data_IF_791776423223
#
_entry.id   IF_791776423223
#
_cell.length_a   1.000
_cell.length_b   1.000
_cell.length_c   1.000
_cell.angle_alpha   90.00
_cell.angle_beta   90.00
_cell.angle_gamma   90.00
#
_symmetry.space_group_name_H-M   'P 1'
#
loop_
_entity.id
_entity.type
_entity.pdbx_description
1 polymer ?
#
# COMPACT_ATOMS: atom_id res chain seq x y z
N UNK A 1 23.73 -24.30 3.19
CA UNK A 1 22.80 -23.73 2.15
C UNK A 1 23.72 -22.28 1.65
N UNK A 2 23.36 -22.43 0.43
CA UNK A 2 24.00 -20.91 0.17
C UNK A 2 22.71 -20.23 -0.76
N UNK A 3 22.23 -18.80 -0.11
CA UNK A 3 21.55 -18.06 -0.76
C UNK A 3 21.95 -16.97 -1.26
N UNK A 4 21.33 -16.36 -2.21
CA UNK A 4 21.45 -15.41 -3.24
C UNK A 4 20.37 -14.03 -2.89
N UNK A 5 20.95 -13.27 -2.61
CA UNK A 5 19.81 -11.82 -2.90
C UNK A 5 20.18 -11.22 -3.95
N UNK A 6 18.50 -11.24 -4.80
CA UNK A 6 18.69 -11.11 -6.03
C UNK A 6 18.32 -9.80 -6.02
N UNK A 7 18.79 -8.75 -6.85
CA UNK A 7 18.18 -7.61 -7.19
C UNK A 7 16.76 -7.20 -7.92
N UNK A 8 16.43 -6.52 -7.84
CA UNK A 8 14.98 -6.33 -8.56
C UNK A 8 14.78 -6.30 -10.14
N UNK A 9 14.46 -6.73 -10.87
CA UNK A 9 14.76 -6.33 -12.38
C UNK A 9 13.02 -5.41 -13.21
N UNK A 10 12.19 -4.86 -12.22
CA UNK A 10 11.03 -4.21 -12.38
C UNK A 10 11.43 -2.61 -13.04
N UNK A 11 10.49 -2.84 -14.21
CA UNK A 11 10.15 -1.71 -15.17
C UNK A 11 8.85 -0.77 -14.77
N UNK A 12 8.78 0.34 -14.08
CA UNK A 12 9.99 1.32 -13.50
C UNK A 12 10.66 0.61 -12.76
N UNK A 13 12.09 1.02 -11.93
CA UNK A 13 13.12 0.45 -11.35
C UNK A 13 12.19 0.33 -9.90
N UNK A 14 12.57 -0.94 -9.20
CA UNK A 14 11.59 -1.13 -7.29
C UNK A 14 13.36 -0.66 -6.72
N UNK A 15 13.32 0.02 -5.97
CA UNK A 15 14.19 0.02 -4.96
C UNK A 15 14.88 -0.45 -3.99
N UNK A 16 13.31 -1.17 -3.64
CA UNK A 16 13.80 -2.52 -2.35
C UNK A 16 14.16 -3.75 -2.52
N UNK A 17 14.33 -4.34 -1.57
CA UNK A 17 15.64 -5.25 -1.26
C UNK A 17 14.95 -5.93 -0.09
N UNK A 18 15.03 -7.58 -0.35
CA UNK A 18 14.54 -8.21 0.86
C UNK A 18 14.89 -8.33 1.88
N UNK A 19 16.21 -7.53 2.40
CA UNK A 19 17.04 -7.21 3.43
C UNK A 19 18.07 -6.30 3.17
N UNK A 20 17.89 -5.35 4.29
CA UNK A 20 18.80 -4.31 4.26
C UNK A 20 20.09 -4.71 4.73
N UNK A 21 21.37 -4.25 4.64
CA UNK A 21 22.08 -4.70 5.25
C UNK A 21 22.80 -5.37 6.79
N UNK A 22 21.61 -4.40 7.72
CA UNK A 22 21.36 -5.08 9.12
C UNK A 22 20.34 -5.92 9.06
N UNK A 23 19.95 -6.01 8.69
CA UNK A 23 18.75 -7.68 8.64
C UNK A 23 19.28 -8.72 8.28
N UNK A 24 20.46 -8.70 7.44
CA UNK A 24 21.17 -9.73 7.04
C UNK A 24 21.99 -9.84 7.53
N UNK A 25 22.77 -8.69 8.10
CA UNK A 25 23.38 -9.40 9.54
C UNK A 25 22.76 -10.23 10.45
N UNK A 26 21.36 -9.93 10.55
CA UNK A 26 20.78 -10.60 12.07
C UNK A 26 20.55 -11.58 11.33
N UNK A 27 19.86 -11.95 10.05
CA UNK A 27 19.28 -13.41 9.34
C UNK A 27 21.08 -14.35 9.84
N UNK A 28 22.11 -13.40 9.53
CA UNK A 28 23.21 -14.48 9.74
C UNK A 28 23.78 -14.76 10.98
N UNK A 29 23.38 -14.06 11.62
CA UNK A 29 23.43 -14.51 13.17
C UNK A 29 22.81 -15.35 14.04
N UNK A 30 21.53 -15.27 13.30
CA UNK A 30 20.36 -16.93 13.72
C UNK A 30 20.53 -17.96 12.58
N UNK A 31 20.83 -17.99 12.03
CA UNK A 31 21.82 -19.05 10.81
C UNK A 31 23.31 -19.33 10.48
N UNK A 32 23.77 -19.62 11.62
CA UNK A 32 25.31 -18.80 11.00
C UNK A 32 26.33 -19.95 10.28
N UNK A 33 25.43 -21.30 10.10
CA UNK A 33 25.51 -21.93 8.85
C UNK A 33 25.26 -22.38 7.78
N UNK A 34 24.67 -20.86 7.32
CA UNK A 34 24.17 -20.26 5.64
C UNK A 34 25.51 -19.66 5.32
N UNK A 35 25.78 -19.63 4.43
CA UNK A 35 26.28 -18.65 3.37
C UNK A 35 25.40 -17.74 2.51
N UNK A 36 25.77 -16.58 2.62
CA UNK A 36 24.95 -15.50 1.90
C UNK A 36 25.82 -14.51 0.56
N UNK A 37 25.30 -14.15 -0.19
CA UNK A 37 25.76 -13.41 -1.34
C UNK A 37 24.47 -12.78 -1.61
N UNK A 38 25.62 -11.38 -2.29
CA UNK A 38 24.12 -10.39 -2.56
C UNK A 38 24.73 -9.85 -3.69
N UNK A 39 24.04 -10.40 -4.55
CA UNK A 39 24.04 -9.71 -6.32
C UNK A 39 24.00 -8.29 -6.29
N UNK A 40 25.17 -7.97 -7.68
CA UNK A 40 25.54 -6.54 -7.69
C UNK A 40 23.65 -5.73 -8.39
N UNK A 41 23.83 -4.39 -7.61
CA UNK A 41 23.03 -3.57 -8.35
C UNK A 41 23.33 -1.96 -7.99
N UNK A 42 22.90 -1.56 -9.11
CA UNK A 42 22.75 -0.36 -9.00
C UNK A 42 21.92 0.71 -8.39
N UNK A 43 20.50 -0.06 -8.53
CA UNK A 43 19.38 0.63 -8.90
C UNK A 43 18.65 0.56 -7.15
N UNK A 44 18.94 -0.51 -6.36
CA UNK A 44 18.56 -0.88 -5.38
C UNK A 44 18.96 0.37 -4.11
N UNK A 45 17.85 0.57 -2.54
CA UNK A 45 18.59 1.93 -1.76
C UNK A 45 19.62 1.82 -1.08
N UNK A 46 19.96 0.30 -1.35
CA UNK A 46 21.14 0.38 -0.17
C UNK A 46 22.32 -0.16 -1.35
N UNK A 47 23.65 0.08 -1.23
CA UNK A 47 24.78 -0.09 -1.95
C UNK A 47 25.10 -1.36 -1.76
N UNK A 48 26.03 -1.77 -3.24
CA UNK A 48 26.64 -2.83 -2.78
C UNK A 48 27.85 -2.47 -1.46
N UNK A 49 28.68 -1.43 -1.97
CA UNK A 49 29.21 -0.68 -0.41
C UNK A 49 28.84 -0.99 0.99
N UNK A 50 27.45 -0.87 1.06
CA UNK A 50 27.34 -0.70 2.48
C UNK A 50 26.90 -2.86 2.55
N UNK A 51 26.25 -3.57 1.91
CA UNK A 51 26.52 -4.81 1.82
C UNK A 51 28.01 -5.31 2.46
N UNK A 52 29.20 -5.21 1.02
CA UNK A 52 30.80 -5.31 1.40
C UNK A 52 30.99 -5.36 3.12
N UNK A 53 30.94 -3.82 3.22
CA UNK A 53 30.96 -3.12 4.85
C UNK A 53 30.14 -4.25 6.26
N UNK A 54 28.72 -4.62 5.50
CA UNK A 54 28.79 -5.37 6.31
C UNK A 54 28.62 -7.06 6.78
N UNK A 55 29.68 -7.65 5.96
CA UNK A 55 30.46 -8.91 5.50
C UNK A 55 29.79 -9.84 4.73
N UNK A 56 29.07 -8.90 3.65
CA UNK A 56 28.32 -9.96 2.69
C UNK A 56 29.35 -9.75 1.47
N UNK A 57 29.97 -10.99 0.56
CA UNK A 57 30.08 -10.64 -0.68
C UNK A 57 29.19 -10.57 -1.55
N UNK A 58 29.40 -9.85 -2.44
CA UNK A 58 28.89 -9.12 -3.83
C UNK A 58 28.87 -9.40 -5.06
N UNK A 59 28.38 -10.17 -6.13
CA UNK A 59 28.56 -11.20 -7.12
C UNK A 59 27.47 -10.87 -8.09
N UNK A 60 28.14 -10.84 -9.30
CA UNK A 60 26.98 -10.82 -10.32
C UNK A 60 26.82 -12.33 -11.13
N UNK A 61 27.18 -13.57 -10.09
CA UNK A 61 26.66 -15.18 -10.93
C UNK A 61 26.45 -15.41 -9.26
N UNK A 62 24.69 -15.61 -9.39
CA UNK A 62 24.21 -16.58 -8.46
C UNK A 62 23.99 -18.58 -8.73
N UNK A 63 24.39 -18.52 -9.78
CA UNK A 63 24.64 -20.38 -10.44
C UNK A 63 25.08 -20.80 -9.50
N UNK A 64 26.17 -20.89 -8.47
CA UNK A 64 25.88 -21.85 -6.97
C UNK A 64 24.87 -21.42 -6.07
N UNK A 65 24.29 -20.76 -6.09
CA UNK A 65 23.24 -20.60 -5.24
C UNK A 65 22.23 -21.75 -4.75
N UNK A 66 21.86 -21.93 -3.73
CA UNK A 66 20.58 -23.10 -4.03
C UNK A 66 19.11 -22.40 -3.48
N UNK A 67 19.05 -21.14 -3.04
CA UNK A 67 17.83 -20.83 -2.67
C UNK A 67 18.66 -18.67 -3.39
N UNK A 68 17.54 -18.16 -4.00
CA UNK A 68 17.32 -16.96 -4.49
C UNK A 68 16.21 -16.49 -3.66
N UNK A 69 16.35 -15.07 -3.27
CA UNK A 69 15.72 -14.36 -2.47
C UNK A 69 15.23 -12.95 -3.30
N UNK A 70 14.30 -12.48 -3.94
CA UNK A 70 13.82 -11.34 -4.19
C UNK A 70 12.57 -10.56 -3.49
N UNK A 71 11.85 -9.18 -3.88
CA UNK A 71 10.91 -8.96 -3.72
C UNK A 71 9.86 -9.36 -4.80
N UNK A 72 9.84 -8.63 -5.85
CA UNK A 72 9.10 -8.89 -7.57
C UNK A 72 9.28 -10.00 -8.25
N UNK A 73 8.56 -10.28 -8.95
CA UNK A 73 8.64 -11.14 -10.33
C UNK A 73 9.80 -10.63 -10.88
N UNK A 74 10.98 -12.01 -10.88
CA UNK A 74 12.01 -12.05 -11.79
C UNK A 74 11.58 -12.50 -13.32
N UNK A 75 12.06 -11.87 -14.54
CA UNK A 75 11.89 -11.82 -15.46
C UNK A 75 12.33 -13.49 -16.08
N UNK A 76 11.65 -13.56 -16.93
CA UNK A 76 12.21 -15.24 -17.14
C UNK A 76 13.34 -15.35 -17.55
N UNK A 77 14.16 -14.45 -18.70
CA UNK A 77 15.28 -14.86 -18.75
C UNK A 77 16.21 -15.11 -18.22
N UNK A 78 15.99 -14.37 -16.56
CA UNK A 78 16.85 -14.31 -15.47
C UNK A 78 16.85 -15.18 -14.80
N UNK A 79 15.48 -15.90 -15.11
CA UNK A 79 15.28 -17.37 -14.01
C UNK A 79 16.53 -18.59 -14.54
N UNK A 80 16.98 -19.21 -12.90
CA UNK A 80 18.20 -20.25 -13.22
C UNK A 80 17.00 -21.69 -12.65
N UNK A 81 17.34 -21.94 -13.35
CA UNK A 81 17.09 -23.47 -13.63
C UNK A 81 17.10 -24.38 -12.01
N UNK A 82 16.30 -25.77 -12.08
CA UNK A 82 16.74 -25.89 -10.77
C UNK A 82 17.07 -25.56 -9.13
N UNK A 83 16.44 -24.06 -9.12
CA UNK A 83 16.79 -23.38 -8.00
C UNK A 83 15.37 -23.42 -7.22
N UNK A 84 15.91 -22.66 -5.87
CA UNK A 84 14.12 -22.75 -4.72
C UNK A 84 14.45 -20.49 -4.83
N UNK A 85 13.34 -20.33 -5.23
CA UNK A 85 12.87 -18.91 -5.34
C UNK A 85 11.39 -18.36 -4.10
N UNK A 86 12.34 -17.15 -3.84
CA UNK A 86 10.75 -16.34 -2.76
C UNK A 86 11.17 -15.17 -3.70
N UNK A 87 9.64 -14.77 -4.11
CA UNK A 87 9.28 -13.80 -4.50
C UNK A 87 7.83 -13.47 -4.53
N UNK A 88 7.01 -12.20 -4.96
CA UNK A 88 5.84 -11.90 -5.31
C UNK A 88 5.99 -12.54 -6.45
N UNK A 89 5.46 -13.61 -6.79
CA UNK A 89 4.73 -14.25 -8.34
C UNK A 89 3.54 -13.49 -8.91
N UNK A 90 2.88 -13.28 -8.23
CA UNK A 90 1.33 -12.79 -8.48
C UNK A 90 0.48 -13.93 -9.33
N UNK A 91 1.31 -14.91 -9.56
CA UNK A 91 0.49 -16.28 -10.17
C UNK A 91 -1.02 -16.51 -9.99
N UNK A 92 -0.91 -16.25 -8.43
CA UNK A 92 -1.90 -16.70 -7.95
C UNK A 92 -3.14 -15.89 -8.75
N UNK A 93 -3.35 -14.98 -9.13
CA UNK A 93 -4.31 -13.99 -9.65
C UNK A 93 -4.87 -14.15 -11.06
N UNK A 94 -3.70 -15.08 -11.57
CA UNK A 94 -4.72 -15.60 -12.49
C UNK A 94 -4.37 -14.65 -13.57
N UNK A 95 -3.86 -13.53 -13.53
CA UNK A 95 -4.00 -12.77 -14.49
C UNK A 95 -3.07 -13.35 -15.81
N UNK A 96 -3.83 -12.76 -17.63
CA UNK A 96 -2.84 -13.66 -18.59
C UNK A 96 -1.19 -13.21 -18.85
N UNK A 97 -1.09 -11.71 -18.20
CA UNK A 97 0.26 -11.56 -18.98
C UNK A 97 1.04 -12.24 -17.70
N UNK A 98 1.00 -13.44 -16.52
CA UNK A 98 1.41 -13.96 -15.49
C UNK A 98 1.60 -15.34 -16.24
N UNK A 99 0.68 -15.37 -16.91
CA UNK A 99 0.68 -16.96 -17.35
C UNK A 99 2.13 -17.75 -17.90
N UNK A 100 3.14 -17.01 -18.75
CA UNK A 100 4.32 -17.35 -19.24
C UNK A 100 5.63 -17.67 -18.05
N UNK A 101 5.07 -16.64 -17.08
CA UNK A 101 6.09 -16.90 -15.75
C UNK A 101 5.86 -18.25 -15.40
N UNK A 102 4.89 -18.25 -15.10
CA UNK A 102 4.25 -19.52 -14.54
C UNK A 102 4.67 -20.96 -14.95
N UNK A 103 4.43 -20.72 -16.45
CA UNK A 103 5.02 -21.74 -17.25
C UNK A 103 6.66 -22.06 -17.12
N UNK A 104 7.34 -21.00 -17.21
CA UNK A 104 8.66 -20.81 -17.22
C UNK A 104 9.37 -21.51 -16.04
N UNK A 105 8.50 -21.23 -14.90
CA UNK A 105 8.94 -21.72 -13.42
C UNK A 105 8.84 -23.16 -13.58
N UNK A 106 7.81 -23.88 -14.09
CA UNK A 106 7.52 -25.26 -14.15
C UNK A 106 8.40 -26.04 -15.00
N UNK A 107 8.87 -25.25 -16.28
CA UNK A 107 9.74 -25.98 -17.47
C UNK A 107 11.22 -25.52 -16.98
N UNK A 108 11.91 -24.85 -15.96
CA UNK A 108 13.03 -24.75 -15.40
C UNK A 108 13.16 -26.14 -14.05
N UNK A 109 12.00 -26.32 -13.57
CA UNK A 109 12.14 -26.90 -12.85
C UNK A 109 12.23 -26.14 -11.19
N UNK A 110 11.49 -24.68 -11.26
CA UNK A 110 11.71 -24.36 -9.86
C UNK A 110 10.76 -24.51 -9.10
N UNK A 111 11.35 -24.08 -7.56
CA UNK A 111 10.60 -24.29 -6.57
C UNK A 111 10.22 -22.74 -6.00
N UNK A 112 9.00 -22.70 -6.34
CA UNK A 112 8.62 -20.96 -5.77
C UNK A 112 7.64 -20.94 -4.62
N UNK A 113 8.39 -20.37 -3.40
CA UNK A 113 7.81 -20.03 -2.50
C UNK A 113 7.08 -18.73 -2.73
N UNK A 114 6.12 -18.61 -3.32
CA UNK A 114 5.55 -17.18 -3.53
C UNK A 114 5.40 -16.27 -1.89
N UNK A 115 5.82 -15.40 -1.68
CA UNK A 115 5.55 -14.55 -0.49
C UNK A 115 3.84 -13.63 -0.74
N UNK A 116 3.15 -14.34 -1.73
CA UNK A 116 1.68 -13.65 -1.80
C UNK A 116 0.83 -14.57 -0.96
N UNK A 117 0.97 -16.12 -1.08
CA UNK A 117 0.06 -17.61 -0.25
C UNK A 117 0.97 -17.85 0.94
N UNK A 118 2.42 -17.00 1.62
CA UNK A 118 2.74 -17.57 2.99
C UNK A 118 1.89 -16.64 4.03
N UNK A 119 0.69 -17.67 4.68
CA UNK A 119 0.17 -17.19 5.49
C UNK A 119 0.05 -18.41 6.80
N UNK A 120 -0.71 -17.42 8.25
CA UNK A 120 -1.02 -17.60 9.52
C UNK A 120 -1.53 -18.76 8.91
N UNK A 121 -1.87 -19.88 10.26
CA UNK A 121 -3.37 -21.03 10.34
C UNK A 121 -4.64 -20.24 10.47
N UNK A 122 -4.67 -19.21 10.49
CA UNK A 122 -6.01 -18.69 10.08
C UNK A 122 -6.53 -18.01 8.82
N UNK A 123 -5.09 -18.05 7.72
CA UNK A 123 -5.33 -17.66 6.48
C UNK A 123 -4.65 -16.07 6.03
N UNK A 124 -4.25 -15.56 7.25
CA UNK A 124 -3.50 -13.90 7.08
C UNK A 124 -2.21 -14.17 6.36
N UNK A 125 -2.10 -13.36 5.41
CA UNK A 125 -0.26 -13.21 5.03
C UNK A 125 0.51 -12.75 6.20
N UNK A 126 1.47 -13.57 5.77
CA UNK A 126 2.28 -13.18 6.61
C UNK A 126 3.23 -11.69 5.80
N UNK A 127 3.37 -12.13 4.67
CA UNK A 127 4.55 -11.54 4.18
C UNK A 127 3.80 -10.15 3.48
N UNK A 128 4.33 -9.16 3.05
CA UNK A 128 3.79 -8.08 2.41
C UNK A 128 4.20 -6.81 3.26
N UNK A 129 3.53 -5.47 2.14
CA UNK A 129 4.38 -4.10 2.21
C UNK A 129 3.15 -3.07 2.84
N UNK A 130 1.71 -3.79 3.33
CA UNK A 130 0.75 -3.08 3.93
C UNK A 130 0.50 -1.77 4.65
N UNK A 131 1.29 -1.92 5.41
CA UNK A 131 2.20 -0.51 6.77
C UNK A 131 2.70 0.83 5.98
N UNK A 132 3.31 0.07 4.67
CA UNK A 132 4.46 1.21 4.04
C UNK A 132 3.78 2.18 3.14
N UNK A 133 2.39 1.29 2.29
CA UNK A 133 1.10 1.74 1.34
C UNK A 133 0.62 2.41 2.39
N UNK A 134 -0.08 2.24 3.39
CA UNK A 134 -0.94 3.20 4.15
C UNK A 134 0.49 4.35 4.71
N UNK A 135 1.30 4.30 4.92
CA UNK A 135 2.46 5.53 5.27
C UNK A 135 2.43 6.65 4.14
N UNK A 136 2.98 5.83 3.06
CA UNK A 136 3.09 6.70 1.74
C UNK A 136 1.58 7.10 1.46
N UNK A 137 0.39 6.20 1.21
CA UNK A 137 -0.70 6.97 0.84
C UNK A 137 -1.21 8.05 1.65
N UNK A 138 -1.09 8.22 3.09
CA UNK A 138 -1.69 9.23 3.97
C UNK A 138 -0.47 10.19 3.38
N UNK A 139 1.09 9.78 3.49
CA UNK A 139 1.93 11.47 2.74
C UNK A 139 0.96 11.63 1.59
N UNK A 140 1.00 11.03 0.62
CA UNK A 140 1.00 11.44 -0.67
C UNK A 140 -0.50 12.29 -0.78
N UNK A 141 -1.64 11.77 -0.14
CA UNK A 141 -2.97 12.49 0.43
C UNK A 141 -2.82 13.63 0.87
N UNK A 142 -1.71 14.01 1.94
CA UNK A 142 -1.75 15.54 1.98
C UNK A 142 -0.87 16.24 1.33
N UNK A 143 0.12 15.71 0.41
CA UNK A 143 0.37 15.93 -1.00
C UNK A 143 -0.70 16.57 -1.92
N UNK A 144 -1.28 15.73 -2.17
CA UNK A 144 -2.38 16.09 -3.09
C UNK A 144 -3.40 17.06 -2.24
N UNK A 145 -3.78 17.24 -1.35
CA UNK A 145 -4.44 18.57 -0.19
C UNK A 145 -3.46 19.24 -0.52
N UNK A 146 -2.42 19.72 -0.22
CA UNK A 146 -1.76 21.12 -0.16
C UNK A 146 -1.69 21.65 -1.73
N UNK A 147 -1.89 20.22 -2.67
CA UNK A 147 -1.51 21.04 -4.50
C UNK A 147 -3.07 21.16 -4.63
N UNK A 148 -3.82 20.59 -4.35
CA UNK A 148 -5.49 21.32 -4.92
C UNK A 148 -5.93 22.47 -4.15
N UNK A 149 -5.42 22.87 -2.24
CA UNK A 149 -6.11 24.13 -2.04
C UNK A 149 -4.55 24.83 -2.36
N UNK A 150 -3.41 24.99 -2.73
CA UNK A 150 -2.04 25.75 -3.01
C UNK A 150 -1.92 25.85 -1.53
N UNK A 151 -1.90 25.75 -0.33
CA UNK A 151 -1.85 26.00 1.31
C UNK A 151 -0.84 25.41 1.36
N UNK A 152 0.16 24.24 1.14
CA UNK A 152 1.50 24.43 1.21
C UNK A 152 1.92 23.15 0.12
N UNK A 153 3.42 22.90 0.05
CA UNK A 153 3.97 22.08 -0.79
C UNK A 153 4.72 20.88 0.21
N UNK A 154 4.51 19.97 -0.21
CA UNK A 154 5.44 18.26 -0.12
C UNK A 154 6.48 18.06 -0.71
N UNK A 155 7.49 17.91 -0.88
CA UNK A 155 8.32 17.13 -2.14
C UNK A 155 7.57 15.54 -1.92
N UNK A 156 7.95 14.68 -2.95
CA UNK A 156 7.85 13.44 -3.32
C UNK A 156 8.54 12.78 -2.49
N UNK A 157 7.63 11.84 -1.63
CA UNK A 157 8.13 10.80 -0.63
C UNK A 157 9.14 10.19 -1.48
N UNK A 158 9.28 9.65 -2.54
CA UNK A 158 10.69 8.99 -2.82
C UNK A 158 12.26 9.64 -3.15
N UNK A 159 11.89 11.15 -2.49
CA UNK A 159 13.08 12.29 -2.53
C UNK A 159 13.30 12.57 -1.41
N UNK A 160 12.91 11.06 -0.82
CA UNK A 160 13.08 12.15 1.30
C UNK A 160 13.95 10.43 1.38
N UNK A 161 14.37 10.99 2.86
CA UNK A 161 15.69 9.77 2.87
C UNK A 161 15.16 8.66 3.37
N UNK A 162 13.92 8.55 4.33
CA UNK A 162 13.35 7.77 5.35
C UNK A 162 11.86 8.65 5.99
N UNK A 163 11.61 7.26 6.53
CA UNK A 163 10.18 7.79 7.36
C UNK A 163 10.55 8.87 8.68
N UNK A 164 11.84 8.85 9.17
CA UNK A 164 11.56 10.29 10.31
C UNK A 164 11.47 11.52 8.89
N UNK A 165 12.33 11.40 8.10
CA UNK A 165 12.68 12.70 7.24
C UNK A 165 11.13 13.15 6.70
N UNK A 166 10.19 12.12 6.14
CA UNK A 166 8.97 12.07 5.95
C UNK A 166 8.04 12.59 6.95
N UNK A 167 8.13 12.24 8.14
CA UNK A 167 7.65 13.34 9.23
C UNK A 167 7.92 14.57 9.44
N UNK A 168 9.09 14.34 9.56
CA UNK A 168 9.64 16.12 9.26
C UNK A 168 8.81 16.84 8.50
N UNK A 169 8.81 16.44 7.25
CA UNK A 169 8.23 17.19 6.44
C UNK A 169 6.46 17.63 6.68
N UNK A 170 5.80 16.65 7.20
CA UNK A 170 4.40 16.55 7.49
C UNK A 170 4.46 17.74 8.88
N UNK A 171 5.44 17.75 9.42
CA UNK A 171 5.26 18.75 10.79
C UNK A 171 5.47 19.96 9.94
N UNK A 172 5.85 20.34 9.05
CA UNK A 172 6.20 21.80 8.39
C UNK A 172 4.86 22.79 8.13
N UNK A 173 3.79 21.69 7.88
CA UNK A 173 2.53 22.25 7.62
C UNK A 173 1.55 22.20 8.33
N UNK A 174 0.69 23.74 8.44
CA UNK A 174 -0.59 23.57 9.06
C UNK A 174 -2.17 23.38 7.97
N UNK A 175 -2.34 22.31 8.39
CA UNK A 175 -3.49 22.09 8.24
C UNK A 175 -5.27 22.80 8.50
N UNK A 176 -6.02 23.07 7.83
CA UNK A 176 -6.98 23.71 8.16
C UNK A 176 -8.24 22.73 8.86
N UNK A 177 -9.01 23.59 9.53
CA UNK A 177 -10.33 22.86 10.36
C UNK A 177 -10.39 21.73 8.93
N UNK A 178 -10.41 20.54 8.96
CA UNK A 178 -10.72 19.50 8.23
C UNK A 178 -11.11 17.92 9.15
N UNK A 179 -12.06 17.62 8.42
CA UNK A 179 -12.72 15.91 8.76
C UNK A 179 -11.80 15.04 8.17
N UNK A 180 -11.31 14.40 8.71
CA UNK A 180 -10.34 13.19 7.52
C UNK A 180 -11.21 11.81 8.20
N UNK A 181 -11.15 11.17 7.27
CA UNK A 181 -11.82 9.44 7.22
C UNK A 181 -11.04 8.99 7.03
N UNK A 182 -10.72 7.59 7.82
CA UNK A 182 -9.83 6.09 7.23
C UNK A 182 -10.54 5.04 7.39
N UNK A 183 -10.81 4.33 6.78
CA UNK A 183 -10.92 3.20 6.73
C UNK A 183 -10.28 2.20 7.19
N UNK A 184 -10.65 0.84 7.48
CA UNK A 184 -9.80 -0.57 7.60
C UNK A 184 -9.36 -0.58 9.37
N UNK A 185 -9.00 -1.85 9.41
CA UNK A 185 -8.24 -2.14 10.61
C UNK A 185 -7.00 -2.92 10.32
N UNK A 186 -6.61 -3.52 8.81
CA UNK A 186 -5.52 -3.96 8.62
C UNK A 186 -4.24 -3.25 8.82
N UNK A 187 -3.08 -3.64 7.70
CA UNK A 187 -1.97 -3.36 7.95
C UNK A 187 -1.99 -1.81 7.24
N UNK A 188 -2.62 -1.68 6.27
CA UNK A 188 -2.91 -0.39 5.14
C UNK A 188 -3.35 0.47 6.15
N UNK A 189 -4.08 0.34 7.11
CA UNK A 189 -4.74 1.56 8.05
C UNK A 189 -4.12 1.95 9.39
N UNK A 190 -3.57 0.70 9.44
CA UNK A 190 -2.28 0.81 10.62
C UNK A 190 -1.45 2.16 10.22
N UNK A 191 -0.72 1.79 9.20
CA UNK A 191 0.00 2.89 8.55
C UNK A 191 0.05 4.31 8.10
N UNK A 192 -1.57 4.19 8.10
CA UNK A 192 -1.82 5.42 7.54
C UNK A 192 -2.35 6.34 8.80
N UNK A 193 -2.81 5.67 9.98
CA UNK A 193 -2.87 5.95 11.97
C UNK A 193 -1.14 6.39 12.35
N UNK A 194 -0.37 5.83 11.58
CA UNK A 194 1.02 5.93 12.15
C UNK A 194 1.00 7.88 11.53
N UNK A 195 0.69 8.19 10.31
CA UNK A 195 1.28 9.60 10.03
C UNK A 195 -0.17 10.77 10.21
N UNK A 196 -1.23 10.15 10.60
CA UNK A 196 -2.09 10.69 11.20
C UNK A 196 -1.88 11.35 12.50
N UNK A 197 -1.12 10.10 13.55
CA UNK A 197 -0.93 10.58 14.94
C UNK A 197 0.19 11.15 15.25
N UNK A 198 1.41 11.02 14.18
CA UNK A 198 3.13 11.76 13.78
C UNK A 198 2.86 13.32 14.01
N UNK A 199 1.74 13.52 13.09
CA UNK A 199 1.23 14.71 12.52
C UNK A 199 0.50 15.46 14.10
N UNK A 200 -0.10 15.49 15.29
CA UNK A 200 -0.67 14.97 15.93
C UNK A 200 -2.21 15.54 16.02
N UNK A 201 -2.79 14.66 14.79
CA UNK A 201 -3.91 15.08 14.37
C UNK A 201 -5.22 14.26 15.99
N UNK A 202 -5.97 15.03 16.30
CA UNK A 202 -6.97 14.57 16.83
C UNK A 202 -7.91 13.54 17.09
N UNK A 203 -7.73 12.33 17.30
CA UNK A 203 -8.41 11.16 16.75
C UNK A 203 -10.42 11.83 17.40
N UNK A 204 -11.11 11.60 17.04
CA UNK A 204 -12.46 11.88 17.64
C UNK A 204 -13.20 10.29 17.51
N UNK A 205 -14.40 10.05 18.26
CA UNK A 205 -15.17 9.19 18.04
C UNK A 205 -16.42 9.15 16.88
N UNK A 206 -16.65 7.93 16.40
CA UNK A 206 -17.87 7.78 15.64
C UNK A 206 -18.87 9.13 15.58
N UNK A 207 -19.70 9.40 17.06
CA UNK A 207 -20.64 10.29 17.51
C UNK A 207 -20.27 11.92 16.92
N UNK A 208 -19.05 11.91 17.74
CA UNK A 208 -18.74 13.84 17.74
C UNK A 208 -18.41 13.75 15.88
N UNK A 209 -17.35 12.96 15.06
CA UNK A 209 -17.49 13.09 14.12
C UNK A 209 -18.33 13.54 12.93
N UNK A 210 -19.74 12.74 13.75
CA UNK A 210 -20.78 13.14 12.20
C UNK A 210 -21.57 14.20 12.62
N UNK A 211 -21.14 14.48 14.27
CA UNK A 211 -22.52 15.28 14.82
C UNK A 211 -22.11 17.19 15.37
N UNK A 212 -20.35 17.07 15.68
CA UNK A 212 -19.75 17.90 15.95
C UNK A 212 -19.01 18.61 14.58
N UNK A 213 -18.98 20.28 14.75
CA UNK A 213 -18.25 20.78 13.79
C UNK A 213 -16.82 21.13 15.14
N UNK A 214 -15.64 21.32 14.44
CA UNK A 214 -14.09 21.44 14.72
C UNK A 214 -14.14 22.49 14.35
N UNK A 215 -13.05 23.28 14.85
CA UNK A 215 -12.03 24.11 14.26
C UNK A 215 -10.98 24.01 15.03
N UNK A 216 -10.11 22.89 14.48
CA UNK A 216 -8.90 21.96 14.35
C UNK A 216 -9.22 20.99 13.36
N UNK A 217 -7.98 20.46 12.62
CA UNK A 217 -8.13 18.70 11.68
C UNK A 217 -8.20 18.31 12.88
N UNK A 218 -9.32 17.06 12.54
CA UNK A 218 -9.40 15.86 13.39
C UNK A 218 -9.78 14.73 12.50
N UNK A 219 -9.76 13.47 12.60
CA UNK A 219 -9.77 12.24 12.00
C UNK A 219 -10.78 11.26 13.15
N UNK A 220 -11.35 10.36 12.08
CA UNK A 220 -12.26 9.54 12.67
C UNK A 220 -11.76 8.16 11.49
N UNK A 221 -11.60 6.85 13.00
CA UNK A 221 -11.17 5.73 12.29
C UNK A 221 -12.83 4.78 12.10
N UNK A 222 -12.77 4.55 10.75
CA UNK A 222 -14.48 3.44 10.81
C UNK A 222 -13.76 2.13 10.47
N UNK A 223 -14.49 0.83 10.69
CA UNK A 223 -14.05 -0.34 10.01
C UNK A 223 -15.55 -0.64 9.42
N UNK A 224 -15.74 -1.95 8.77
CA UNK A 224 -16.49 -2.16 7.91
C UNK A 224 -18.04 -2.62 8.74
N UNK A 225 -17.91 -2.80 9.83
CA UNK A 225 -19.58 -2.73 10.65
C UNK A 225 -19.63 -1.27 10.82
N UNK A 226 -18.88 -0.27 10.27
CA UNK A 226 -19.42 0.92 10.97
C UNK A 226 -19.79 1.43 9.47
N UNK A 227 -19.25 1.05 8.35
CA UNK A 227 -20.01 1.61 6.88
C UNK A 227 -20.82 0.48 6.20
N UNK A 228 -20.95 -0.56 6.74
CA UNK A 228 -22.23 -1.06 6.14
C UNK A 228 -23.50 -1.51 7.44
N UNK A 229 -24.34 -1.68 6.79
CA UNK A 229 -25.61 -2.64 7.49
C UNK A 229 -25.98 -3.67 6.98
N UNK A 230 -26.69 -4.46 7.74
CA UNK A 230 -27.53 -5.99 7.50
C UNK A 230 -28.96 -5.60 6.97
N UNK A 231 -29.21 -6.14 5.71
CA UNK A 231 -30.61 -5.89 4.76
C UNK A 231 -31.48 -6.40 5.88
N UNK A 232 -31.21 -7.22 6.56
CA UNK A 232 -32.23 -7.84 7.39
C UNK A 232 -32.66 -7.49 8.85
N UNK A 233 -31.49 -6.63 9.33
CA UNK A 233 -31.31 -5.74 10.47
C UNK A 233 -31.07 -6.76 12.09
N UNK A 234 -30.37 -7.45 11.41
CA UNK A 234 -29.61 -8.57 12.34
C UNK A 234 -28.29 -8.03 12.73
N UNK A 235 -28.04 -8.72 13.91
CA UNK A 235 -26.89 -8.26 14.30
C UNK A 235 -25.31 -8.52 13.89
N UNK A 236 -24.62 -7.51 13.22
CA UNK A 236 -23.36 -7.13 12.51
C UNK A 236 -22.03 -8.22 12.97
N UNK A 237 -21.56 -8.98 12.68
CA UNK A 237 -20.05 -9.04 12.81
C UNK A 237 -19.26 -9.54 11.92
N UNK A 238 -18.16 -9.32 12.22
CA UNK A 238 -16.88 -9.26 10.70
C UNK A 238 -17.19 -10.39 9.85
N UNK A 239 -16.96 -12.03 10.89
CA UNK A 239 -17.28 -12.75 10.45
C UNK A 239 -18.12 -13.24 9.27
N UNK A 240 -19.18 -12.59 9.44
CA UNK A 240 -20.57 -12.87 8.93
C UNK A 240 -20.13 -12.02 7.32
N UNK A 241 -20.05 -10.55 7.62
CA UNK A 241 -19.51 -9.99 6.39
C UNK A 241 -18.75 -10.59 5.45
N UNK A 242 -17.63 -10.75 6.11
CA UNK A 242 -16.50 -11.51 5.08
C UNK A 242 -17.35 -12.79 4.67
N UNK A 243 -18.15 -13.63 5.14
CA UNK A 243 -18.48 -15.00 4.67
C UNK A 243 -19.91 -14.93 3.53
N UNK A 244 -20.59 -13.62 4.24
CA UNK A 244 -21.94 -13.19 3.04
C UNK A 244 -22.09 -11.92 2.90
N UNK A 245 -21.07 -11.14 2.50
CA UNK A 245 -21.11 -10.28 1.64
C UNK A 245 -22.71 -9.12 1.20
N UNK A 246 -23.07 -10.45 0.42
CA UNK A 246 -24.06 -9.66 -0.04
C UNK A 246 -25.49 -9.48 0.67
N UNK A 247 -25.95 -9.76 2.16
CA UNK A 247 -26.44 -9.61 3.06
C UNK A 247 -26.33 -8.30 4.07
N UNK A 248 -25.55 -7.44 3.32
CA UNK A 248 -24.72 -6.37 3.61
C UNK A 248 -25.34 -5.08 2.15
N UNK A 249 -25.80 -3.89 3.03
CA UNK A 249 -25.79 -2.34 2.12
C UNK A 249 -24.82 -1.86 2.70
N UNK A 250 -24.11 -0.62 1.80
CA UNK A 250 -23.58 0.43 2.40
C UNK A 250 -24.69 1.61 3.34
N UNK A 251 -23.75 1.87 4.42
CA UNK A 251 -24.04 2.82 5.58
C UNK A 251 -23.23 4.04 5.49
N UNK A 252 -22.10 4.27 4.38
CA UNK A 252 -21.02 4.78 4.15
C UNK A 252 -21.52 6.47 3.76
N UNK A 253 -22.64 6.72 3.48
CA UNK A 253 -23.16 8.38 3.00
C UNK A 253 -23.44 9.20 4.25
N UNK A 254 -23.49 8.85 5.31
CA UNK A 254 -23.78 9.29 6.41
C UNK A 254 -22.29 9.71 7.18
N UNK A 255 -21.39 9.28 6.48
CA UNK A 255 -19.82 9.77 6.92
C UNK A 255 -18.87 10.73 5.47
N UNK A 256 -19.39 10.66 4.35
CA UNK A 256 -19.32 11.05 3.70
C UNK A 256 -19.92 12.64 3.03
N UNK A 257 -20.61 12.79 3.99
CA UNK A 257 -21.73 14.20 4.33
C UNK A 257 -21.02 15.25 5.08
N UNK A 258 -19.84 14.63 5.88
CA UNK A 258 -19.31 15.79 6.86
C UNK A 258 -17.77 15.71 6.38
N UNK A 259 -17.06 14.27 5.68
CA UNK A 259 -16.30 14.36 5.58
C UNK A 259 -15.33 14.86 4.54
N UNK A 260 -14.17 15.29 4.39
CA UNK A 260 -13.38 16.83 3.50
C UNK A 260 -12.25 15.75 3.31
N UNK A 261 -11.72 14.81 4.03
CA UNK A 261 -10.45 13.58 3.00
C UNK A 261 -11.16 12.61 3.67
N UNK A 262 -10.64 11.92 2.59
CA UNK A 262 -11.21 10.19 2.70
C UNK A 262 -9.65 9.30 2.65
N UNK A 263 -9.15 8.61 3.57
CA UNK A 263 -8.01 7.80 3.21
C UNK A 263 -9.16 6.08 3.45
N UNK A 264 -8.70 5.41 2.39
CA UNK A 264 -9.24 4.27 1.69
C UNK A 264 -8.48 3.24 2.61
N UNK A 265 -8.30 2.30 3.26
CA UNK A 265 -7.45 1.97 3.96
C UNK A 265 -7.64 0.21 4.13
N UNK A 266 -9.08 0.26 3.55
CA UNK A 266 -9.79 -1.18 3.92
C UNK A 266 -9.49 -2.07 2.57
N UNK A 267 -9.78 -3.46 3.21
CA UNK A 267 -10.42 -4.57 2.13
C UNK A 267 -11.46 -4.40 1.51
N UNK A 268 -11.40 -4.84 0.09
CA UNK A 268 -12.88 -5.07 -0.46
C UNK A 268 -12.57 -6.09 -1.01
N UNK A 269 -14.09 -7.19 -0.66
CA UNK A 269 -14.17 -8.28 -1.07
C UNK A 269 -15.40 -8.58 -2.50
N UNK A 270 -15.06 -9.61 -3.11
CA UNK A 270 -15.93 -9.94 -3.96
C UNK A 270 -17.16 -10.17 -3.26
N UNK A 271 -18.33 -9.13 -4.15
CA UNK A 271 -19.64 -9.15 -3.36
C UNK A 271 -20.04 -8.32 -2.11
N UNK A 272 -18.97 -7.38 -1.86
CA UNK A 272 -19.22 -6.71 -0.76
C UNK A 272 -19.75 -5.51 -1.53
N UNK A 273 -20.61 -4.93 -0.71
CA UNK A 273 -21.19 -3.17 -0.93
C UNK A 273 -20.09 -2.44 -1.27
N UNK A 274 -20.55 -1.30 -2.28
CA UNK A 274 -19.38 0.12 -2.49
C UNK A 274 -19.43 0.76 -1.23
N UNK A 275 -18.70 1.38 -0.93
CA UNK A 275 -18.73 2.19 -0.21
C UNK A 275 -19.49 3.74 -0.75
N UNK A 276 -19.01 4.31 -1.79
CA UNK A 276 -20.11 4.88 -2.58
C UNK A 276 -20.24 4.56 -4.27
N UNK A 277 -21.23 5.31 -4.72
CA UNK A 277 -21.56 4.98 -6.24
C UNK A 277 -21.18 6.26 -7.05
N UNK A 278 -21.15 6.42 -8.22
CA UNK A 278 -21.30 7.37 -8.95
C UNK A 278 -22.21 7.97 -8.90
N UNK A 279 -23.40 7.30 -8.68
CA UNK A 279 -24.49 8.25 -8.20
C UNK A 279 -24.65 9.10 -7.09
N UNK A 280 -23.92 8.55 -5.86
CA UNK A 280 -23.90 8.74 -4.12
C UNK A 280 -23.06 10.32 -4.71
N UNK A 281 -21.77 10.40 -5.35
CA UNK A 281 -20.90 11.08 -5.44
C UNK A 281 -21.41 12.19 -6.09
N UNK A 282 -22.47 12.29 -6.98
CA UNK A 282 -23.49 13.52 -7.54
C UNK A 282 -24.11 14.30 -6.82
N UNK A 283 -24.25 13.55 -5.47
CA UNK A 283 -25.23 14.08 -4.55
C UNK A 283 -24.69 15.40 -4.20
N UNK A 284 -25.72 16.43 -3.75
CA UNK A 284 -25.58 18.01 -3.14
C UNK A 284 -25.07 17.61 -2.12
N UNK A 285 -25.32 16.42 -0.93
CA UNK A 285 -24.95 15.65 0.19
C UNK A 285 -23.46 15.23 0.50
N UNK A 286 -22.86 15.09 -0.64
CA UNK A 286 -21.66 14.51 -0.66
C UNK A 286 -20.51 15.73 -0.42
N UNK A 287 -19.86 15.70 0.48
CA UNK A 287 -18.77 16.55 0.79
C UNK A 287 -17.36 16.19 0.58
N UNK A 288 -17.21 14.74 0.18
CA UNK A 288 -15.58 14.54 -0.06
C UNK A 288 -15.19 14.88 -1.51
N UNK A 289 -13.99 16.01 -1.18
CA UNK A 289 -13.51 16.44 -2.14
C UNK A 289 -12.01 15.87 -2.24
N UNK A 290 -11.25 15.25 -1.16
CA UNK A 290 -9.90 14.56 -1.54
C UNK A 290 -10.04 13.36 -1.30
N UNK A 291 -9.77 12.07 -1.86
CA UNK A 291 -9.86 10.32 -1.64
C UNK A 291 -8.42 10.30 -1.87
N UNK A 292 -7.73 9.92 -0.93
CA UNK A 292 -6.32 9.01 -0.74
C UNK A 292 -6.43 6.89 -0.99
N UNK A 293 -6.95 7.01 -2.33
CA UNK A 293 -7.67 5.15 -2.30
C UNK A 293 -5.82 4.46 -2.24
N UNK A 294 -5.78 3.77 -1.17
CA UNK A 294 -4.59 3.66 -0.92
C UNK A 294 -5.00 1.76 -1.39
N UNK A 295 -6.32 1.57 -1.52
CA UNK A 295 -6.64 0.43 -1.68
C UNK A 295 -6.78 0.26 -3.10
N UNK A 296 -6.70 0.78 -4.08
CA UNK A 296 -6.64 1.14 -5.66
C UNK A 296 -7.98 0.01 -6.20
N UNK A 297 -8.60 -0.34 -5.93
CA UNK A 297 -9.77 -1.35 -6.51
C UNK A 297 -10.19 -0.31 -7.51
N UNK A 298 -10.22 -0.69 -8.78
CA UNK A 298 -10.56 0.42 -9.90
C UNK A 298 -11.93 -0.28 -10.29
N UNK A 299 -12.60 0.90 -10.28
CA UNK A 299 -14.45 0.31 -11.03
C UNK A 299 -14.73 -0.18 -9.33
N UNK A 300 -13.99 0.00 -8.36
CA UNK A 300 -14.65 -0.88 -6.81
C UNK A 300 -15.14 0.01 -6.04
N UNK A 301 -14.52 -0.40 -4.91
CA UNK A 301 -15.96 0.54 -3.61
C UNK A 301 -15.74 1.99 -3.83
N UNK A 302 -14.87 2.52 -4.18
CA UNK A 302 -14.63 4.10 -4.67
C UNK A 302 -14.69 4.32 -5.62
N UNK A 303 -16.13 4.89 -5.68
CA UNK A 303 -16.52 5.09 -7.47
C UNK A 303 -15.24 6.56 -8.26
N UNK A 304 -14.77 7.59 -6.94
CA UNK A 304 -13.78 8.33 -7.61
C UNK A 304 -12.77 7.47 -8.24
N UNK A 305 -12.09 6.26 -8.19
CA UNK A 305 -11.09 5.79 -8.55
C UNK A 305 -11.39 5.17 -10.37
N UNK A 306 -10.97 5.84 -10.64
CA UNK A 306 -11.29 5.29 -12.06
C UNK A 306 -10.08 4.83 -13.33
N UNK A 307 -9.17 4.80 -12.13
CA UNK A 307 -7.59 4.40 -12.84
C UNK A 307 -6.84 4.38 -11.21
N UNK A 308 -5.48 3.54 -11.40
CA UNK A 308 -4.27 3.63 -10.85
C UNK A 308 -3.37 4.90 -11.32
N UNK A 309 -3.37 5.71 -10.65
CA UNK A 309 -2.05 6.19 -10.38
C UNK A 309 -0.95 6.23 -10.57
N UNK A 310 0.55 6.76 -10.83
CA UNK A 310 1.86 6.38 -10.88
C UNK A 310 2.12 7.35 -10.24
N UNK A 311 3.64 7.06 -9.51
CA UNK A 311 4.71 7.79 -8.46
C UNK A 311 4.58 9.02 -9.43
N UNK A 312 4.94 8.83 -11.07
CA UNK A 312 5.31 10.49 -11.79
C UNK A 312 4.13 10.94 -11.78
N UNK A 313 2.88 10.42 -11.79
CA UNK A 313 1.02 11.44 -12.09
C UNK A 313 0.35 10.60 -10.58
N UNK A 314 0.61 11.08 -9.79
CA UNK A 314 0.05 10.35 -8.77
C UNK A 314 -1.49 10.59 -8.57
N UNK A 315 -2.02 12.15 -9.28
CA UNK A 315 -3.17 13.20 -8.79
C UNK A 315 -3.63 13.32 -10.25
N UNK A 316 -5.18 12.79 -10.02
CA UNK A 316 -6.14 13.50 -10.67
C UNK A 316 -7.26 13.87 -10.39
N UNK A 317 -8.11 14.47 -11.41
CA UNK A 317 -9.72 14.77 -10.75
C UNK A 317 -10.69 14.09 -10.90
N UNK A 318 -11.43 13.55 -10.42
CA UNK A 318 -12.96 12.94 -10.79
C UNK A 318 -13.78 13.79 -10.91
N UNK A 319 -14.45 14.07 -12.20
CA UNK A 319 -16.05 15.07 -12.07
C UNK A 319 -17.01 14.24 -11.69
N UNK A 320 -17.59 14.36 -10.63
CA UNK A 320 -18.82 13.72 -10.46
C UNK A 320 -20.18 13.81 -11.48
N UNK A 321 -20.27 14.92 -12.10
CA UNK A 321 -21.48 14.88 -13.05
C UNK A 321 -21.36 14.21 -14.02
N UNK A 322 -19.77 14.02 -14.65
CA UNK A 322 -19.72 13.06 -15.63
C UNK A 322 -19.17 12.02 -15.73
N UNK A 323 -18.60 11.81 -14.83
CA UNK A 323 -18.45 10.34 -14.10
C UNK A 323 -17.08 10.16 -14.45
N UNK A 324 -16.32 11.51 -15.10
CA UNK A 324 -14.74 11.39 -15.92
C UNK A 324 -13.81 11.80 -15.47
N UNK A 325 -12.42 11.65 -15.97
CA UNK A 325 -11.49 11.74 -15.45
C UNK A 325 -11.23 13.75 -16.07
N UNK A 326 -10.50 13.77 -15.03
CA UNK A 326 -10.40 16.04 -15.49
C UNK A 326 -9.61 16.41 -14.59
N UNK A 327 -9.04 17.65 -14.59
CA UNK A 327 -7.82 18.09 -14.02
C UNK A 327 -8.07 17.78 -12.45
N UNK A 328 -7.12 17.91 -11.76
CA UNK A 328 -7.47 17.90 -9.93
C UNK A 328 -7.53 19.14 -9.54
N UNK A 329 -7.45 20.33 -10.50
CA UNK A 329 -7.50 21.98 -10.19
C UNK A 329 -9.37 21.93 -10.66
N UNK A 330 -9.80 20.99 -11.02
CA UNK A 330 -11.24 21.47 -11.77
C UNK A 330 -11.58 22.03 -10.48
N UNK A 331 -12.82 22.75 -10.57
CA UNK A 331 -13.56 23.39 -9.52
C UNK A 331 -14.60 21.98 -9.27
N UNK A 332 -14.96 21.84 -8.19
CA UNK A 332 -16.42 20.85 -7.43
C UNK A 332 -15.60 19.47 -7.92
N UNK A 333 -14.36 18.87 -8.59
CA UNK A 333 -13.66 17.59 -9.06
C UNK A 333 -13.29 17.23 -7.93
N UNK A 334 -13.41 15.68 -7.34
CA UNK A 334 -12.77 15.05 -6.41
C UNK A 334 -11.39 15.20 -6.68
N UNK A 335 -10.52 14.90 -6.08
CA UNK A 335 -8.96 15.18 -6.05
C UNK A 335 -8.46 13.14 -5.81
N UNK A 336 -8.33 12.86 -6.89
CA UNK A 336 -7.92 11.23 -6.13
C UNK A 336 -6.20 11.03 -6.42
N UNK A 337 -5.71 10.63 -5.39
CA UNK A 337 -4.25 9.69 -5.43
C UNK A 337 -5.22 8.21 -5.37
N UNK A 338 -4.68 7.46 -6.33
CA UNK A 338 -4.29 6.10 -6.10
C UNK A 338 -3.15 5.64 -6.87
N UNK A 339 -1.86 5.89 -6.28
CA UNK A 339 -0.71 5.14 -6.91
C UNK A 339 -0.81 3.49 -6.06
N UNK A 340 -0.37 2.41 -7.06
CA UNK A 340 -0.62 1.37 -7.04
C UNK A 340 0.39 0.70 -6.46
N UNK A 341 1.58 0.85 -6.27
CA UNK A 341 3.36 0.59 -5.71
C UNK A 341 3.90 1.44 -4.86
N UNK A 342 2.57 2.34 -3.75
CA UNK A 342 3.26 3.78 -3.10
C UNK A 342 4.61 2.90 -1.85
N UNK A 343 4.53 1.73 -1.03
CA UNK A 343 6.01 1.64 -0.50
C UNK A 343 7.33 1.27 -1.32
N UNK A 344 7.31 1.29 -2.95
CA UNK A 344 8.53 1.81 -3.47
C UNK A 344 9.00 3.32 -3.59
N UNK A 345 7.85 4.20 -2.88
CA UNK A 345 8.49 5.67 -2.21
C UNK A 345 9.06 5.91 -0.86
N UNK A 346 9.15 4.58 -0.54
CA UNK A 346 9.46 4.76 0.86
C UNK A 346 10.53 3.35 1.30
N UNK A 347 11.41 2.59 -0.21
CA UNK A 347 12.23 1.75 0.07
C UNK A 347 13.29 1.59 1.22
N UNK A 348 13.72 2.52 1.47
CA UNK A 348 14.51 2.42 3.20
C UNK A 348 13.83 1.10 3.81
N UNK A 349 13.02 2.11 4.34
CA UNK A 349 12.33 1.64 5.81
C UNK A 349 11.31 0.48 4.89
N UNK A 350 10.99 0.19 3.86
CA UNK A 350 9.99 -1.02 3.08
C UNK A 350 10.99 -2.10 3.86
N UNK A 351 11.96 -2.04 3.20
CA UNK A 351 12.99 -3.20 3.23
C UNK A 351 13.49 -3.39 4.25
N UNK A 352 13.72 -2.62 5.57
CA UNK A 352 14.04 -2.76 6.79
C UNK A 352 12.87 -3.73 6.93
N UNK A 353 11.50 -3.29 7.34
CA UNK A 353 10.46 -3.98 7.82
C UNK A 353 10.13 -5.19 6.96
N UNK A 354 10.38 -5.05 5.95
CA UNK A 354 10.23 -6.92 5.09
C UNK A 354 10.89 -7.38 5.83
N UNK A 355 12.44 -7.39 5.76
CA UNK A 355 13.46 -8.31 6.49
C UNK A 355 12.88 -8.74 7.21
N UNK A 356 12.16 -7.88 8.22
CA UNK A 356 11.91 -8.18 10.30
C UNK A 356 10.66 -9.85 9.81
N UNK A 357 9.95 -9.40 8.64
CA UNK A 357 8.66 -10.75 8.72
C UNK A 357 9.63 -11.82 8.09
N UNK A 358 10.66 -12.03 7.74
CA UNK A 358 11.41 -13.35 7.68
C UNK A 358 12.55 -13.78 9.31
N UNK A 359 12.81 -12.93 9.53
CA UNK A 359 13.22 -13.37 11.31
C UNK A 359 12.58 -13.90 12.23
#
# INVERSE_FOLDING_TARGET
MKFGIIKERKNPPDRRVVFSPKKLQEFQKQFPETSIVVESSNIRVFSDDAYAKAGFQITEDLSDCDVLIGVKEVPIEALISNKKYFFFSHTIKKQPYNRDLLKAILEKNITLYDHEVITDTRGNRLIGFGRYAGLVGAYNGFRALGRKEQTFSLPKAENLADLPALIDQLNTIKLPAIKILLTGSGKVAKGAKEILDAMNIRTVSISDYLTTSFNEPVYCKIDVLDYNKRIDGQVLTNSDFYNNPSAYVSNFMRFARVTDYFIAGHFFGEGSPYLFTREDAKSDHFNIHLVADVSCDIDGPVASTLRASTIADPIYGYDPETSAEVAYTTPNAITVMAVDNLPCELPKDASDGFGDLFL
#
